data_IF_062721680350
#
_entry.id   IF_062721680350
#
_cell.length_a   1.000
_cell.length_b   1.000
_cell.length_c   1.000
_cell.angle_alpha   90.00
_cell.angle_beta   90.00
_cell.angle_gamma   90.00
#
_symmetry.space_group_name_H-M   'P 1'
#
loop_
_entity.id
_entity.type
_entity.pdbx_description
1 polymer ?
#
# COMPACT_ATOMS: atom_id res chain seq x y z
N UNK A 1 -6.36 -6.79 27.23
CA UNK A 1 -6.93 -6.51 26.37
C UNK A 1 -6.04 -5.68 25.10
N UNK A 2 -5.82 -6.68 24.46
CA UNK A 2 -4.71 -6.04 22.99
C UNK A 2 -5.76 -6.82 22.09
N UNK A 3 -6.61 -6.03 21.69
CA UNK A 3 -7.68 -6.63 21.14
C UNK A 3 -7.06 -6.59 19.20
N UNK A 4 -7.33 -7.74 18.56
CA UNK A 4 -6.91 -7.91 17.47
C UNK A 4 -6.91 -6.36 15.81
N UNK A 5 -7.46 -5.78 16.47
CA UNK A 5 -7.44 -4.53 15.71
C UNK A 5 -6.42 -3.55 15.52
N UNK A 6 -5.01 -3.88 17.02
CA UNK A 6 -4.29 -3.50 17.20
C UNK A 6 -3.31 -4.07 16.19
N UNK A 7 -2.90 -5.49 15.94
CA UNK A 7 -2.25 -6.25 15.25
C UNK A 7 -2.62 -5.60 14.00
N UNK A 8 -3.62 -5.57 13.34
CA UNK A 8 -4.42 -5.15 12.19
C UNK A 8 -3.33 -4.12 11.58
N UNK A 9 -3.64 -2.73 12.49
CA UNK A 9 -2.78 -1.52 12.39
C UNK A 9 -1.35 -1.91 12.48
N UNK A 10 -0.68 -2.80 12.75
CA UNK A 10 0.88 -2.88 12.93
C UNK A 10 1.33 -3.66 11.48
N UNK A 11 -0.09 -4.62 10.82
CA UNK A 11 0.29 -5.17 10.19
C UNK A 11 0.27 -3.82 8.84
N UNK A 12 -0.27 -2.88 9.09
CA UNK A 12 -0.23 -2.40 7.52
C UNK A 12 0.73 -0.52 8.13
N UNK A 13 1.32 -0.78 9.44
CA UNK A 13 2.77 0.06 8.80
C UNK A 13 3.83 -0.56 8.33
N UNK A 14 3.80 -1.67 7.68
CA UNK A 14 4.66 -2.62 7.04
C UNK A 14 4.70 -1.51 5.63
N UNK A 15 3.64 -1.89 5.36
CA UNK A 15 3.68 -1.70 3.44
C UNK A 15 4.01 -0.08 3.94
N UNK A 16 2.88 0.37 4.57
CA UNK A 16 3.35 2.13 4.73
C UNK A 16 4.84 2.64 4.61
N UNK A 17 5.99 1.86 5.80
CA UNK A 17 6.96 2.31 5.38
C UNK A 17 7.58 2.02 4.68
N UNK A 18 7.05 0.99 3.35
CA UNK A 18 7.53 0.44 2.28
C UNK A 18 7.47 1.80 1.33
N UNK A 19 5.73 2.22 1.25
CA UNK A 19 5.39 3.20 0.66
C UNK A 19 6.49 4.32 0.40
N UNK A 20 6.69 4.81 1.70
CA UNK A 20 7.40 6.09 2.16
C UNK A 20 8.94 5.87 1.80
N UNK A 21 9.42 4.66 2.10
CA UNK A 21 10.83 4.63 1.27
C UNK A 21 10.56 4.77 -0.03
N UNK A 22 9.93 4.29 -0.81
CA UNK A 22 9.57 4.43 -2.60
C UNK A 22 9.81 6.06 -2.74
N UNK A 23 8.81 6.47 -2.16
CA UNK A 23 8.92 7.94 -2.43
C UNK A 23 9.98 8.54 -1.71
N UNK A 24 10.76 8.18 -1.20
CA UNK A 24 12.42 8.65 -0.46
C UNK A 24 12.72 8.34 -1.89
N UNK A 25 13.22 7.12 -2.30
CA UNK A 25 14.10 6.85 -3.45
C UNK A 25 14.35 7.54 -5.05
N UNK A 26 12.48 7.63 -5.05
CA UNK A 26 11.78 8.93 -6.40
C UNK A 26 12.24 10.19 -6.26
N UNK A 27 12.28 10.49 -5.02
CA UNK A 27 12.81 12.20 -4.22
C UNK A 27 14.38 12.09 -4.61
N UNK A 28 15.27 10.92 -4.39
CA UNK A 28 16.56 11.18 -4.17
C UNK A 28 16.75 11.52 -5.66
N UNK A 29 16.04 10.10 -6.52
CA UNK A 29 16.33 10.06 -7.84
C UNK A 29 15.87 11.59 -8.52
N UNK A 30 15.20 12.20 -8.36
CA UNK A 30 14.88 13.59 -8.85
C UNK A 30 15.85 14.36 -8.42
N UNK A 31 16.91 14.58 -7.41
CA UNK A 31 18.20 15.62 -7.21
C UNK A 31 19.48 14.83 -7.59
N UNK A 32 19.94 13.83 -8.21
CA UNK A 32 20.91 12.70 -8.51
C UNK A 32 21.29 12.44 -7.47
N UNK A 33 20.46 12.00 -6.28
CA UNK A 33 21.48 11.47 -5.21
C UNK A 33 21.00 9.92 -5.41
N UNK A 34 22.19 9.02 -5.27
CA UNK A 34 21.74 7.66 -5.95
C UNK A 34 22.70 6.75 -4.33
N UNK A 35 21.58 5.83 -4.00
CA UNK A 35 22.70 4.89 -3.67
C UNK A 35 23.31 4.18 -4.51
N UNK A 36 24.78 3.61 -4.41
CA UNK A 36 25.81 3.43 -5.14
C UNK A 36 25.45 2.01 -5.57
N UNK A 37 24.25 1.01 -5.29
CA UNK A 37 23.28 -0.18 -6.31
C UNK A 37 22.80 0.49 -7.18
N UNK A 38 22.10 1.27 -7.28
CA UNK A 38 21.35 1.88 -8.82
C UNK A 38 22.64 2.72 -9.45
N UNK A 39 22.55 2.31 -10.42
CA UNK A 39 23.65 2.90 -11.87
C UNK A 39 22.85 3.84 -12.62
N UNK A 40 21.30 3.68 -12.60
CA UNK A 40 21.01 4.76 -13.83
C UNK A 40 19.43 5.80 -12.07
N UNK A 41 19.52 6.74 -12.65
CA UNK A 41 18.32 7.80 -11.69
C UNK A 41 17.06 7.07 -12.29
N UNK A 42 16.78 6.95 -13.59
CA UNK A 42 15.41 6.33 -14.09
C UNK A 42 15.40 5.17 -13.45
N UNK A 43 16.32 4.48 -13.03
CA UNK A 43 15.87 2.67 -12.73
C UNK A 43 15.44 3.25 -10.87
N UNK A 44 16.06 4.14 -10.55
CA UNK A 44 15.97 4.23 -9.23
C UNK A 44 14.66 4.71 -8.81
N UNK A 45 14.15 5.32 -9.42
CA UNK A 45 13.01 6.21 -9.62
C UNK A 45 11.87 5.59 -9.99
N UNK A 46 12.01 4.14 -10.90
CA UNK A 46 11.34 3.06 -11.22
C UNK A 46 11.05 2.35 -10.36
N UNK A 47 11.98 1.58 -9.59
CA UNK A 47 11.88 0.91 -7.90
C UNK A 47 11.01 1.66 -7.15
N UNK A 48 11.74 3.29 -6.67
CA UNK A 48 10.93 3.91 -5.81
C UNK A 48 9.29 3.92 -6.09
N UNK A 49 9.16 4.15 -7.33
CA UNK A 49 7.37 3.84 -8.16
C UNK A 49 7.06 2.65 -7.71
N UNK A 50 7.80 1.80 -8.10
CA UNK A 50 7.10 0.22 -7.55
C UNK A 50 6.60 0.01 -6.28
N UNK A 51 7.69 0.39 -5.01
CA UNK A 51 7.67 0.34 -3.77
C UNK A 51 6.03 0.89 -3.77
N UNK A 52 6.23 2.57 -4.16
CA UNK A 52 5.07 3.31 -3.96
C UNK A 52 3.62 2.69 -3.92
N UNK A 53 3.49 1.99 -5.46
CA UNK A 53 2.13 1.38 -5.89
C UNK A 53 2.34 0.28 -5.14
N UNK A 54 3.09 -0.46 -4.80
CA UNK A 54 2.93 -1.75 -4.10
C UNK A 54 2.47 -1.60 -3.07
N UNK A 55 3.00 -0.95 -2.14
CA UNK A 55 2.73 -0.85 -0.49
C UNK A 55 1.15 0.48 -1.05
N UNK A 56 1.14 1.17 -1.69
CA UNK A 56 -0.29 1.77 -1.63
C UNK A 56 -1.39 0.62 -2.00
N UNK A 57 -1.24 -0.17 -2.89
CA UNK A 57 -1.94 -1.17 -3.56
C UNK A 57 -2.46 -2.20 -2.50
N UNK A 58 -1.40 -2.35 -2.02
CA UNK A 58 -1.41 -3.03 -0.47
C UNK A 58 -2.40 -2.84 0.50
N UNK A 59 -2.34 -1.67 1.18
CA UNK A 59 -3.20 -0.99 2.29
C UNK A 59 -4.44 -0.31 1.02
N UNK A 60 -4.47 -0.18 0.16
CA UNK A 60 -5.74 -0.11 -0.52
C UNK A 60 -6.81 -1.82 -0.40
N UNK A 61 -6.12 -2.95 -0.85
CA UNK A 61 -6.25 -4.05 -0.69
C UNK A 61 -6.73 -4.15 0.53
N UNK A 62 -5.78 -4.13 1.26
CA UNK A 62 -6.05 -4.45 3.14
C UNK A 62 -7.53 -4.04 3.64
N UNK A 63 -8.00 -2.54 3.33
CA UNK A 63 -8.57 -2.16 3.73
C UNK A 63 -10.20 -2.50 2.85
N UNK A 64 -9.87 -2.53 1.66
CA UNK A 64 -11.10 -3.08 0.63
C UNK A 64 -11.57 -4.41 1.23
N UNK A 65 -10.85 -5.45 1.72
CA UNK A 65 -10.91 -6.27 1.97
C UNK A 65 -11.29 -6.71 3.82
N UNK A 66 -10.92 -5.99 4.79
CA UNK A 66 -11.79 -5.49 5.75
C UNK A 66 -13.04 -5.20 5.98
N UNK A 67 -12.98 -4.17 4.51
CA UNK A 67 -14.37 -3.28 4.85
C UNK A 67 -15.55 -4.32 4.19
N UNK A 68 -15.06 -4.84 3.25
CA UNK A 68 -15.93 -6.18 2.60
C UNK A 68 -16.38 -7.32 4.18
N UNK A 69 -15.38 -7.66 5.09
CA UNK A 69 -15.90 -8.54 6.01
C UNK A 69 -16.76 -8.06 7.20
N UNK A 70 -16.77 -6.36 7.06
CA UNK A 70 -17.89 -6.07 7.93
C UNK A 70 -19.20 -5.31 7.50
N UNK A 71 -19.89 -5.90 6.22
CA UNK A 71 -21.28 -5.52 5.78
C UNK A 71 -21.57 -4.18 6.06
N UNK A 72 -20.85 -3.18 5.77
CA UNK A 72 -20.77 -1.91 5.82
C UNK A 72 -21.15 -1.04 4.20
N UNK A 73 -21.02 -1.75 3.36
CA UNK A 73 -21.71 -1.77 1.95
C UNK A 73 -23.41 -1.99 2.53
N UNK A 74 -24.30 -0.64 2.50
CA UNK A 74 -25.35 -0.51 3.10
C UNK A 74 -26.38 -0.81 1.60
N UNK A 75 -27.07 -2.44 2.00
CA UNK A 75 -27.78 -2.76 0.52
C UNK A 75 -28.00 -2.24 -0.66
N UNK A 76 -26.77 -2.22 -0.67
CA UNK A 76 -26.74 -2.03 -2.78
C UNK A 76 -26.03 -3.67 -3.80
N UNK A 77 -25.67 -4.06 -2.71
CA UNK A 77 -25.60 -5.67 -3.47
C UNK A 77 -26.20 -6.53 -2.94
N UNK A 78 -27.60 -6.32 -2.57
CA UNK A 78 -28.47 -7.34 -2.44
C UNK A 78 -28.90 -8.58 -3.76
N UNK A 79 -27.99 -9.41 -3.86
CA UNK A 79 -27.96 -10.54 -4.73
C UNK A 79 -30.02 -10.60 -4.89
N UNK A 80 -30.64 -10.11 -6.06
CA UNK A 80 -31.49 -10.33 -6.16
C UNK A 80 -31.25 -11.97 -6.76
N UNK A 81 -31.61 -13.04 -5.65
CA UNK A 81 -32.16 -14.17 -5.94
C UNK A 81 -33.56 -14.47 -6.43
N UNK A 82 -33.15 -14.42 -8.08
CA UNK A 82 -34.51 -14.18 -9.20
C UNK A 82 -34.56 -15.64 -9.54
N UNK A 83 -35.82 -15.83 -8.83
CA UNK A 83 -36.19 -17.92 -8.90
C UNK A 83 -36.13 -17.94 -10.28
#
# INVERSE_FOLDING_TARGET
MINLRLIALLLLVIPGVIATFGIKLMRDALFGVFFPIFFHSTVQFIVGLLFFIAGLAFIAGFILHRDRKRNLTKGRFSKEEES
#
